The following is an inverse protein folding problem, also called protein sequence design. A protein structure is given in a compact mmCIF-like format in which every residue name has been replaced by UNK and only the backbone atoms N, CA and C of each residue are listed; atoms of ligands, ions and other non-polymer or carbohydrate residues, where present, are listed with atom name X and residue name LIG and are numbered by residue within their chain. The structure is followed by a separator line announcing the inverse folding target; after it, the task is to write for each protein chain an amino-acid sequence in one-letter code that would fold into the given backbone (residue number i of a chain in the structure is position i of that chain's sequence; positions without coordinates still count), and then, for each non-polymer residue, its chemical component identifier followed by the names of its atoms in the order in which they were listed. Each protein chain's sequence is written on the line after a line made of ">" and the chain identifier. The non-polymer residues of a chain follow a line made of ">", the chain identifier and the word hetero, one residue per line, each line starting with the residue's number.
data_IF_746119383320
#
_entry.id   IF_746119383320
#
_cell.length_a   1.000
_cell.length_b   1.000
_cell.length_c   1.000
_cell.angle_alpha   90.00
_cell.angle_beta   90.00
_cell.angle_gamma   90.00
#
_symmetry.space_group_name_H-M   'P 1'
#
loop_
_entity.id
_entity.type
_entity.pdbx_description
1 polymer ?
#
# COMPACT_ATOMS: atom_id res chain seq x y z
N UNK A 1 8.09 -6.72 5.40
CA UNK A 1 9.10 -5.69 4.89
C UNK A 1 8.57 -4.85 3.14
N UNK A 2 8.26 -4.29 2.54
CA UNK A 2 7.22 -3.94 2.68
C UNK A 2 6.18 -4.00 1.79
N UNK A 3 4.81 -3.80 1.74
CA UNK A 3 4.09 -4.29 0.39
C UNK A 3 3.96 -2.67 -0.21
N UNK A 4 3.38 -2.10 0.70
CA UNK A 4 3.01 -0.80 -0.03
C UNK A 4 3.70 0.23 0.67
N UNK A 5 4.65 1.41 -0.46
CA UNK A 5 5.34 2.34 -0.11
C UNK A 5 5.81 3.35 -1.35
N UNK A 6 5.57 4.54 -0.63
CA UNK A 6 5.68 5.55 -1.35
C UNK A 6 7.30 5.63 -2.25
N UNK A 7 8.01 5.07 -1.77
CA UNK A 7 9.59 4.48 -2.21
C UNK A 7 9.53 3.31 -2.70
N UNK A 8 10.76 3.42 -3.89
CA UNK A 8 10.95 2.47 -4.16
C UNK A 8 9.90 1.33 -4.96
N UNK A 9 8.74 1.93 -5.40
CA UNK A 9 7.57 1.83 -6.12
C UNK A 9 7.61 1.73 -7.79
N UNK A 10 8.08 0.86 -8.23
CA UNK A 10 8.15 1.10 -9.91
C UNK A 10 7.37 2.25 -10.97
N UNK A 11 7.28 3.01 -11.42
CA UNK A 11 6.64 4.17 -12.03
C UNK A 11 5.79 3.08 -12.94
N UNK A 12 5.37 2.41 -13.47
CA UNK A 12 4.96 2.01 -14.38
C UNK A 12 3.65 1.19 -13.71
N UNK A 13 3.69 1.08 -12.29
CA UNK A 13 2.45 0.71 -11.65
C UNK A 13 1.07 1.86 -11.22
N UNK A 14 1.58 3.23 -11.39
CA UNK A 14 0.56 3.87 -11.74
C UNK A 14 0.46 4.68 -13.19
N UNK A 15 0.89 4.09 -13.27
CA UNK A 15 0.85 4.61 -15.49
C UNK A 15 0.31 4.03 -16.34
N UNK A 16 -1.16 4.33 -17.30
CA UNK A 16 -1.86 3.54 -17.97
C UNK A 16 -0.89 3.25 -19.28
N UNK A 17 -1.83 2.41 -19.80
CA UNK A 17 -0.71 2.00 -21.05
C UNK A 17 -1.15 3.04 -22.24
N UNK A 18 -1.56 3.57 -22.35
CA UNK A 18 -1.47 5.31 -23.04
C UNK A 18 0.04 6.36 -22.48
N UNK A 19 0.19 6.03 -21.43
CA UNK A 19 1.68 6.54 -21.08
C UNK A 19 1.09 7.49 -19.97
N UNK A 20 -0.37 7.75 -19.55
CA UNK A 20 -0.95 8.47 -18.49
C UNK A 20 -1.00 8.20 -17.64
N UNK A 21 -1.43 8.71 -16.36
CA UNK A 21 -1.51 8.41 -15.20
C UNK A 21 -2.99 7.00 -15.61
N UNK A 22 -2.83 6.14 -14.47
CA UNK A 22 -3.64 4.89 -14.63
C UNK A 22 -5.10 5.04 -13.68
N UNK A 23 -6.12 5.03 -14.09
CA UNK A 23 -7.18 5.48 -13.40
C UNK A 23 -7.51 4.53 -12.04
N UNK A 24 -7.63 5.13 -10.78
CA UNK A 24 -8.25 4.34 -9.61
C UNK A 24 -8.29 3.08 -10.03
N UNK A 25 -9.03 2.29 -10.69
CA UNK A 25 -9.30 0.76 -10.73
C UNK A 25 -8.00 0.47 -11.48
N UNK A 26 -7.83 0.35 -12.20
CA UNK A 26 -6.06 0.03 -12.23
C UNK A 26 -4.94 -0.07 -11.83
N UNK A 27 -5.34 0.76 -10.94
CA UNK A 27 -4.59 1.04 -10.16
C UNK A 27 -4.38 0.01 -8.34
N UNK A 28 -5.98 0.20 -8.44
CA UNK A 28 -6.79 -0.55 -6.85
C UNK A 28 -6.73 -2.38 -7.61
N UNK A 29 -7.06 -2.63 -8.72
CA UNK A 29 -6.62 -3.73 -8.91
C UNK A 29 -5.21 -4.49 -9.31
N UNK A 30 -4.43 -3.68 -9.75
CA UNK A 30 -2.68 -3.81 -9.45
C UNK A 30 -2.41 -4.06 -7.70
N UNK A 31 -2.81 -3.36 -6.77
CA UNK A 31 -2.54 -3.10 -5.76
C UNK A 31 -3.21 -4.66 -5.14
N UNK A 32 -4.42 -5.00 -4.82
CA UNK A 32 -5.11 -6.08 -4.76
C UNK A 32 -4.28 -7.70 -5.02
N UNK A 33 -3.98 -7.48 -6.44
CA UNK A 33 -3.37 -8.40 -7.24
C UNK A 33 -1.90 -8.63 -6.93
N UNK A 34 -1.40 -7.85 -6.33
CA UNK A 34 0.43 -8.04 -5.93
C UNK A 34 0.23 -7.74 -4.19
N UNK A 35 -0.50 -7.10 -3.84
CA UNK A 35 -0.42 -8.23 -2.10
C UNK A 35 -0.94 -9.70 -2.20
N UNK A 36 -2.33 -9.71 -2.98
CA UNK A 36 -2.23 -11.34 -2.54
C UNK A 36 -1.87 -12.64 -3.36
N UNK A 37 -0.96 -11.90 -4.08
CA UNK A 37 0.43 -12.02 -4.88
C UNK A 37 1.49 -13.04 -4.02
N UNK A 38 1.74 -11.79 -3.40
CA UNK A 38 3.21 -11.81 -2.78
C UNK A 38 3.10 -12.34 -1.07
N UNK A 39 1.25 -11.35 -0.35
CA UNK A 39 1.35 -12.14 0.81
C UNK A 39 0.82 -13.71 0.87
N UNK A 40 0.29 -13.99 0.31
CA UNK A 40 -0.16 -15.01 -0.36
C UNK A 40 1.01 -16.40 -0.69
N UNK A 41 2.17 -16.18 -1.72
CA UNK A 41 3.43 -16.43 -1.81
C UNK A 41 3.53 -17.03 -0.57
N UNK A 42 4.10 -16.13 0.41
CA UNK A 42 4.76 -16.34 1.63
C UNK A 42 3.73 -16.50 2.85
N UNK A 43 2.42 -16.91 2.82
CA UNK A 43 1.55 -17.19 3.79
C UNK A 43 2.23 -18.66 4.83
N UNK A 44 2.44 -18.22 6.07
CA UNK A 44 2.86 -18.82 7.19
C UNK A 44 4.41 -19.04 7.06
N UNK A 45 5.20 -17.89 6.51
CA UNK A 45 6.28 -18.41 6.38
C UNK A 45 7.18 -16.94 6.91
N UNK A 46 6.28 -16.03 7.04
CA UNK A 46 6.77 -14.88 7.83
C UNK A 46 6.03 -14.06 9.09
N UNK A 47 6.68 -13.91 10.25
CA UNK A 47 6.06 -13.48 11.35
C UNK A 47 4.68 -12.41 10.67
N UNK A 48 4.95 -11.66 10.24
CA UNK A 48 4.13 -10.30 9.82
C UNK A 48 4.73 -9.34 8.70
N UNK A 49 3.89 -8.51 8.27
CA UNK A 49 4.00 -7.63 7.07
C UNK A 49 4.15 -6.56 7.83
N UNK A 50 4.88 -5.42 7.31
CA UNK A 50 4.62 -4.32 7.07
C UNK A 50 4.31 -4.26 6.08
N UNK A 51 2.62 -3.53 6.16
CA UNK A 51 1.74 -3.51 4.86
C UNK A 51 1.49 -2.18 4.40
N UNK A 52 1.91 -1.15 5.20
CA UNK A 52 1.74 -0.12 4.29
C UNK A 52 3.15 0.38 5.08
N UNK A 53 4.44 1.43 4.49
CA UNK A 53 5.00 2.03 5.16
C UNK A 53 4.91 3.71 4.79
N UNK A 54 5.61 4.41 5.67
CA UNK A 54 5.91 5.89 5.43
C UNK A 54 4.77 5.92 4.93
N UNK A 55 3.40 6.28 5.06
CA UNK A 55 1.77 6.93 4.96
C UNK A 55 1.97 8.24 5.27
N UNK A 56 2.37 8.72 6.63
CA UNK A 56 2.03 9.68 7.07
C UNK A 56 3.54 11.17 6.52
N UNK A 57 2.80 12.22 7.16
CA UNK A 57 3.43 13.56 6.55
C UNK A 57 4.23 14.04 7.87
N UNK A 58 5.58 14.35 7.15
CA UNK A 58 5.92 14.42 8.13
C UNK A 58 5.90 16.13 8.71
N UNK A 59 4.89 16.99 8.42
CA UNK A 59 4.57 18.21 8.63
C UNK A 59 3.40 18.09 9.49
N UNK A 60 2.66 17.35 9.92
CA UNK A 60 1.19 17.17 10.27
C UNK A 60 1.64 18.23 11.60
N UNK A 61 0.29 18.67 11.93
CA UNK A 61 -0.34 19.14 13.41
C UNK A 61 -1.16 18.30 14.27
N UNK A 62 -1.16 16.93 13.84
CA UNK A 62 -1.79 15.91 14.96
C UNK A 62 -3.25 16.16 15.08
N UNK A 63 -4.45 16.68 14.30
CA UNK A 63 -5.08 17.34 14.53
C UNK A 63 -6.06 16.49 13.15
N UNK A 64 -5.15 16.17 12.37
CA UNK A 64 -5.73 15.69 10.56
C UNK A 64 -5.16 14.28 10.37
N UNK A 65 -5.71 13.15 9.74
CA UNK A 65 -5.12 12.21 9.12
C UNK A 65 -3.93 12.76 8.68
N UNK A 66 -3.04 13.57 8.07
CA UNK A 66 -1.74 14.61 8.27
C UNK A 66 -0.76 12.71 6.80
N UNK A 67 -2.00 12.24 5.83
CA UNK A 67 -1.27 11.36 4.59
C UNK A 67 -0.46 12.02 3.97
N UNK A 68 0.51 11.42 3.37
CA UNK A 68 1.62 12.08 2.64
C UNK A 68 1.02 11.84 1.08
N UNK A 69 1.11 12.68 0.74
CA UNK A 69 0.65 13.09 -0.91
C UNK A 69 1.41 12.35 -1.90
N UNK A 70 1.37 10.73 -1.70
CA UNK A 70 2.24 9.61 -2.63
C UNK A 70 1.49 9.21 -3.59
N UNK A 71 2.11 8.71 -4.88
CA UNK A 71 1.32 8.16 -5.88
C UNK A 71 0.40 7.53 -5.85
N UNK A 72 0.55 6.39 -4.69
CA UNK A 72 -0.39 5.89 -4.21
C UNK A 72 -1.68 6.53 -3.42
N UNK A 73 -1.37 7.91 -2.92
CA UNK A 73 -2.64 8.16 -2.38
C UNK A 73 -3.25 9.16 -3.48
N UNK A 74 -2.48 10.18 -4.50
CA UNK A 74 -3.17 10.42 -5.66
C UNK A 74 -4.02 9.68 -6.71
N UNK A 75 -3.60 8.72 -6.33
CA UNK A 75 -4.12 7.21 -7.41
C UNK A 75 -5.39 6.85 -6.73
N UNK A 76 -5.29 6.35 -5.39
CA UNK A 76 -6.58 5.54 -4.93
C UNK A 76 -6.69 6.81 -3.72
N UNK A 77 -6.19 7.85 -3.55
CA UNK A 77 -6.70 8.66 -1.95
C UNK A 77 -6.58 7.30 -0.67
N UNK A 78 -7.29 7.78 0.22
CA UNK A 78 -7.00 7.02 1.61
C UNK A 78 -7.39 5.93 1.88
N UNK A 79 -8.24 5.14 0.85
CA UNK A 79 -8.43 3.40 0.63
C UNK A 79 -7.48 2.56 0.22
N UNK A 80 -6.35 3.23 0.05
CA UNK A 80 -4.91 2.52 -0.37
C UNK A 80 -4.84 1.94 0.95
N UNK A 81 -4.59 2.59 2.39
CA UNK A 81 -4.41 2.17 3.35
C UNK A 81 -5.34 0.68 3.55
N UNK A 82 -6.80 1.65 3.78
CA UNK A 82 -8.01 0.43 4.42
C UNK A 82 -7.64 -1.10 3.55
N UNK A 83 -7.67 -0.85 1.88
CA UNK A 83 -7.64 -1.91 1.53
C UNK A 83 -6.58 -2.66 1.36
N UNK A 84 -5.34 -1.86 1.41
CA UNK A 84 -4.32 -2.99 1.71
C UNK A 84 -3.97 -3.81 2.80
N UNK A 85 -4.68 -3.49 3.97
CA UNK A 85 -4.89 -4.02 5.16
C UNK A 85 -5.60 -5.57 4.97
N UNK A 86 -7.25 -5.02 4.18
CA UNK A 86 -7.71 -5.93 4.31
C UNK A 86 -7.42 -6.99 3.52
N UNK A 87 -7.04 -6.76 1.82
CA UNK A 87 -6.36 -8.22 1.32
C UNK A 87 -4.83 -8.25 1.87
N UNK A 88 -4.57 -8.28 2.54
CA UNK A 88 -2.83 -8.43 3.31
C UNK A 88 -3.56 -9.59 4.28
N UNK A 89 -4.70 -9.08 5.55
CA UNK A 89 -5.30 -9.79 6.03
C UNK A 89 -6.15 -11.34 5.68
N UNK A 90 -6.69 -11.32 4.30
CA UNK A 90 -7.27 -12.16 3.61
C UNK A 90 -6.63 -13.20 2.79
N UNK A 91 -5.33 -12.66 2.39
CA UNK A 91 -4.73 -13.57 2.15
C UNK A 91 -3.41 -14.44 3.12
N UNK A 92 -3.15 -13.63 4.13
CA UNK A 92 -2.56 -14.40 5.28
C UNK A 92 -3.21 -13.93 6.56
N UNK A 93 -4.29 -14.57 7.42
CA UNK A 93 -4.75 -14.17 8.42
C UNK A 93 -4.08 -14.36 9.47
N UNK A 94 -3.07 -15.22 9.79
CA UNK A 94 -2.49 -15.60 10.92
C UNK A 94 -1.15 -14.59 11.46
N UNK A 95 -1.53 -13.52 10.07
CA UNK A 95 0.70 -12.69 9.95
C UNK A 95 -0.18 -11.42 11.05
N UNK A 96 1.24 -10.85 11.54
CA UNK A 96 1.22 -9.76 12.02
C UNK A 96 1.03 -8.61 11.22
N UNK A 97 -0.13 -7.75 11.33
CA UNK A 97 -0.04 -6.43 10.01
C UNK A 97 0.37 -5.40 10.48
N UNK A 98 1.32 -4.75 10.16
CA UNK A 98 1.69 -3.52 11.08
C UNK A 98 1.78 -1.91 9.79
N UNK A 99 1.19 -0.70 10.10
CA UNK A 99 1.80 0.16 9.60
C UNK A 99 3.10 0.59 10.35
N UNK A 100 4.12 0.34 9.29
CA UNK A 100 5.35 1.07 9.90
C UNK A 100 5.46 2.63 9.51
N UNK A 101 5.75 3.22 9.97
CA UNK A 101 6.53 4.67 9.92
C UNK A 101 7.98 5.23 10.92
N UNK A 102 8.34 6.47 10.71
CA UNK A 102 9.50 6.66 11.33
C UNK A 102 9.32 8.34 12.24
N UNK A 103 10.02 8.86 12.88
CA UNK A 103 9.62 9.88 14.18
C UNK A 103 8.48 9.93 15.05
#
# INVERSE_FOLDING_TARGET
>A
HTVVWHSQTGGWFFQGADGQPATREVVMERLHKHITTVVGRYKGKVLGWDVVNESINDNGDGTTENLRTSSWYRAIGPDVLTMAFKWAHEADPDALLSLNDYN
#
